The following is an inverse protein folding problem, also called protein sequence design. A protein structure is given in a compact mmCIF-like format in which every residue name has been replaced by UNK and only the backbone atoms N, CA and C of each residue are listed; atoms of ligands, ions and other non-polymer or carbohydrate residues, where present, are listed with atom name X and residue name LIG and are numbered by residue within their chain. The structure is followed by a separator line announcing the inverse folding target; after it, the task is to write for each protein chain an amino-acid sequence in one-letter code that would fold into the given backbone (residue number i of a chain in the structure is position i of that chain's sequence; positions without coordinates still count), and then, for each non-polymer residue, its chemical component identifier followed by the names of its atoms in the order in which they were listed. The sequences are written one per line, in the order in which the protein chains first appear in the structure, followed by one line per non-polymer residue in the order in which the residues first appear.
data_IF_867101566127
#
_entry.id   IF_867101566127
#
_cell.length_a   1.000
_cell.length_b   1.000
_cell.length_c   1.000
_cell.angle_alpha   90.00
_cell.angle_beta   90.00
_cell.angle_gamma   90.00
#
_symmetry.space_group_name_H-M   'P 1'
#
loop_
_entity.id
_entity.type
_entity.pdbx_description
1 polymer ?
#
# COMPACT_ATOMS: atom_id res chain seq x y z
N UNK A 1 -0.84 14.85 -36.13
CA UNK A 1 0.17 14.00 -34.93
C UNK A 1 1.13 14.64 -35.11
N UNK A 2 2.20 15.34 -34.27
CA UNK A 2 3.19 16.00 -34.20
C UNK A 2 4.80 14.90 -34.69
N UNK A 3 5.68 14.55 -35.35
CA UNK A 3 6.29 13.83 -35.02
C UNK A 3 7.44 13.90 -34.35
N UNK A 4 7.63 12.58 -33.53
CA UNK A 4 8.29 12.71 -32.06
C UNK A 4 9.76 12.34 -32.78
N UNK A 5 10.25 13.27 -32.40
CA UNK A 5 11.84 13.82 -32.50
C UNK A 5 12.54 12.74 -31.30
N UNK A 6 13.21 11.88 -32.09
CA UNK A 6 14.08 11.11 -31.38
C UNK A 6 15.59 11.51 -31.25
N UNK A 7 16.11 12.30 -30.12
CA UNK A 7 17.24 12.47 -29.95
C UNK A 7 18.31 11.35 -29.41
N UNK A 8 19.14 11.33 -30.43
CA UNK A 8 20.75 10.17 -30.23
C UNK A 8 21.98 10.58 -30.14
N UNK A 9 22.61 10.24 -29.31
CA UNK A 9 23.57 11.15 -28.67
C UNK A 9 24.87 9.77 -29.50
N UNK A 10 26.17 10.38 -29.86
CA UNK A 10 26.97 9.86 -30.08
C UNK A 10 27.61 9.13 -28.85
N UNK A 11 28.63 8.02 -29.05
CA UNK A 11 29.16 7.69 -28.22
C UNK A 11 30.24 8.33 -27.48
N UNK A 12 31.01 9.14 -27.93
CA UNK A 12 32.31 10.06 -27.55
C UNK A 12 31.46 11.03 -26.58
N UNK A 13 30.52 11.66 -27.26
CA UNK A 13 29.55 12.96 -26.25
C UNK A 13 29.32 11.83 -25.27
N UNK A 14 28.74 10.77 -25.55
CA UNK A 14 28.82 10.17 -23.28
C UNK A 14 29.82 10.35 -22.61
N UNK A 15 30.65 9.82 -23.52
CA UNK A 15 31.87 9.84 -22.64
C UNK A 15 32.49 10.92 -22.01
N UNK A 16 32.41 11.98 -23.13
CA UNK A 16 32.46 13.25 -22.65
C UNK A 16 32.16 14.21 -21.61
N UNK A 17 30.70 13.56 -21.71
CA UNK A 17 29.76 14.33 -19.96
C UNK A 17 30.20 13.91 -19.17
N UNK A 18 30.39 12.47 -19.01
CA UNK A 18 30.89 11.76 -17.82
C UNK A 18 32.22 11.91 -17.37
N UNK A 19 32.90 11.95 -18.09
CA UNK A 19 34.03 12.48 -18.11
C UNK A 19 34.15 14.19 -17.18
N UNK A 20 33.72 15.23 -17.78
CA UNK A 20 33.33 16.09 -16.95
C UNK A 20 32.45 16.14 -15.91
N UNK A 21 31.80 15.23 -15.99
CA UNK A 21 31.50 15.13 -14.25
C UNK A 21 32.14 14.26 -13.16
N UNK A 22 32.76 13.54 -13.72
CA UNK A 22 34.49 12.82 -13.05
C UNK A 22 35.40 13.80 -12.55
N UNK A 23 35.96 14.86 -13.34
CA UNK A 23 36.14 15.86 -13.28
C UNK A 23 35.90 16.97 -12.29
N UNK A 24 34.36 16.94 -11.65
CA UNK A 24 33.78 17.97 -11.10
C UNK A 24 33.40 18.98 -11.52
N UNK A 25 33.47 18.91 -13.23
CA UNK A 25 33.18 20.51 -13.86
C UNK A 25 31.57 20.79 -13.39
N UNK A 26 30.85 20.09 -13.21
CA UNK A 26 29.59 19.69 -12.83
C UNK A 26 29.39 19.38 -10.98
N UNK A 27 28.71 19.94 -10.50
CA UNK A 27 28.39 19.57 -8.88
C UNK A 27 27.22 18.40 -9.39
N UNK A 28 26.31 18.39 -9.96
CA UNK A 28 24.54 17.83 -10.26
C UNK A 28 24.97 17.15 -11.64
N UNK A 29 24.31 16.37 -11.85
CA UNK A 29 23.49 15.56 -13.03
C UNK A 29 22.74 16.85 -14.00
N UNK A 30 21.92 17.43 -12.81
CA UNK A 30 21.22 18.08 -13.61
C UNK A 30 21.88 19.43 -14.14
N UNK A 31 22.98 20.23 -13.95
CA UNK A 31 23.67 21.04 -14.21
C UNK A 31 24.34 21.03 -15.58
N UNK A 32 24.77 19.51 -15.00
CA UNK A 32 25.25 19.21 -16.82
C UNK A 32 24.06 18.80 -17.60
N UNK A 33 23.20 18.30 -17.25
CA UNK A 33 22.17 18.59 -18.01
C UNK A 33 21.16 19.32 -19.33
N UNK A 34 21.10 20.44 -17.88
CA UNK A 34 20.95 21.97 -18.25
C UNK A 34 22.09 22.77 -19.68
N UNK A 35 23.51 22.48 -19.21
CA UNK A 35 24.30 22.70 -19.61
C UNK A 35 24.66 22.17 -21.23
N UNK A 36 23.79 20.89 -21.62
CA UNK A 36 24.21 20.14 -22.64
C UNK A 36 23.10 20.20 -23.62
N UNK A 37 22.05 20.51 -22.69
CA UNK A 37 20.47 20.87 -23.16
C UNK A 37 20.20 19.45 -23.49
N UNK A 38 20.39 18.50 -22.40
CA UNK A 38 19.31 17.20 -22.28
C UNK A 38 18.39 17.09 -21.63
N UNK A 39 17.03 16.99 -22.28
CA UNK A 39 15.96 16.86 -21.61
C UNK A 39 15.45 15.62 -20.59
N UNK A 40 16.22 15.03 -20.90
CA UNK A 40 15.74 13.19 -19.87
C UNK A 40 16.39 13.02 -18.70
N UNK A 41 16.03 13.80 -17.65
CA UNK A 41 16.78 13.55 -16.06
C UNK A 41 17.61 12.12 -15.94
N UNK A 42 16.68 11.39 -16.28
CA UNK A 42 17.37 9.96 -16.62
C UNK A 42 18.48 9.37 -17.25
N UNK A 43 18.74 10.35 -18.53
CA UNK A 43 19.43 10.24 -19.77
C UNK A 43 20.87 10.05 -19.20
N UNK A 44 21.33 10.81 -18.23
CA UNK A 44 22.70 10.90 -17.88
C UNK A 44 23.71 9.66 -16.67
N UNK A 45 22.17 9.59 -16.38
CA UNK A 45 21.99 8.22 -15.42
C UNK A 45 22.36 7.14 -15.57
N UNK A 46 21.63 6.95 -16.83
CA UNK A 46 21.85 5.56 -17.59
C UNK A 46 23.42 5.65 -18.32
N UNK A 47 23.44 6.86 -18.50
CA UNK A 47 25.20 6.86 -19.08
C UNK A 47 26.25 6.22 -17.90
N UNK A 48 26.20 6.54 -16.64
CA UNK A 48 26.56 6.32 -15.94
C UNK A 48 26.64 5.28 -15.12
N UNK A 49 25.68 4.69 -14.98
CA UNK A 49 25.46 3.16 -14.78
C UNK A 49 26.09 2.12 -16.28
N UNK A 50 25.63 2.39 -17.23
CA UNK A 50 26.64 1.80 -18.46
C UNK A 50 27.97 1.84 -18.23
N UNK A 51 28.89 2.80 -17.71
CA UNK A 51 30.50 3.22 -17.65
C UNK A 51 30.48 2.52 -16.32
N UNK A 52 29.54 2.06 -15.52
CA UNK A 52 30.40 1.77 -14.13
C UNK A 52 30.60 2.61 -12.88
N UNK A 53 29.76 4.14 -13.39
CA UNK A 53 30.44 5.29 -12.43
C UNK A 53 29.48 5.31 -11.63
N UNK A 54 28.80 4.09 -10.92
CA UNK A 54 27.75 4.89 -9.69
C UNK A 54 27.69 5.21 -8.83
N UNK A 55 29.05 5.45 -8.48
CA UNK A 55 29.77 6.57 -6.98
C UNK A 55 29.62 7.56 -7.76
N UNK A 56 29.61 8.32 -8.49
CA UNK A 56 28.79 9.81 -8.96
C UNK A 56 27.50 9.92 -9.01
N UNK A 57 26.61 9.18 -8.72
CA UNK A 57 25.49 9.42 -8.42
C UNK A 57 24.90 9.49 -7.08
N UNK A 58 24.85 10.98 -6.84
CA UNK A 58 24.13 10.98 -5.24
C UNK A 58 23.62 9.66 -5.05
N UNK A 59 23.99 9.52 -3.64
CA UNK A 59 22.79 8.83 -2.61
C UNK A 59 22.13 9.05 -2.41
N UNK A 60 20.74 9.04 -2.62
CA UNK A 60 19.62 9.23 -2.14
C UNK A 60 19.27 8.90 -1.29
N UNK A 61 20.16 9.69 0.15
CA UNK A 61 19.48 9.31 1.30
C UNK A 61 18.00 10.22 1.27
N UNK A 62 17.04 9.39 1.76
CA UNK A 62 15.73 9.59 2.01
C UNK A 62 15.53 9.98 3.39
N UNK A 63 15.84 11.25 3.67
CA UNK A 63 15.84 11.61 5.08
C UNK A 63 14.02 11.69 5.15
N UNK A 64 13.49 10.28 5.87
CA UNK A 64 12.48 10.43 6.76
C UNK A 64 12.50 10.29 7.84
N UNK A 65 11.84 11.44 8.63
CA UNK A 65 11.04 11.37 9.98
C UNK A 65 10.97 9.67 10.76
N UNK A 66 11.75 9.38 11.31
CA UNK A 66 11.63 8.35 11.58
C UNK A 66 10.53 7.07 12.08
N UNK A 67 9.17 8.12 12.39
CA UNK A 67 7.89 7.62 12.92
C UNK A 67 7.03 7.54 11.84
N UNK A 68 7.43 7.83 10.28
CA UNK A 68 6.54 7.11 9.03
C UNK A 68 6.67 6.24 8.99
N UNK A 69 7.39 5.58 9.01
CA UNK A 69 8.18 4.44 8.64
C UNK A 69 7.00 3.25 9.18
N UNK A 70 7.35 3.56 10.54
CA UNK A 70 6.43 2.32 11.38
C UNK A 70 4.99 3.12 11.59
N UNK A 71 4.27 3.98 10.62
CA UNK A 71 3.06 4.11 10.67
C UNK A 71 2.80 3.19 9.45
N UNK A 72 3.16 3.51 8.50
CA UNK A 72 2.43 2.52 7.26
C UNK A 72 3.37 1.00 7.39
N UNK A 73 3.66 0.44 8.07
CA UNK A 73 3.90 -0.91 9.14
C UNK A 73 2.86 -1.08 9.88
N UNK A 74 2.55 -0.17 10.89
CA UNK A 74 1.31 -0.23 11.96
C UNK A 74 -0.03 -0.93 11.33
N UNK A 75 0.17 0.36 10.23
CA UNK A 75 -1.51 0.24 9.57
C UNK A 75 -1.64 -0.89 8.57
N UNK A 76 -0.33 -1.57 8.36
CA UNK A 76 -0.22 -2.56 7.72
C UNK A 76 -0.87 -4.07 8.34
N UNK A 77 -0.40 -3.84 9.54
CA UNK A 77 -0.51 -4.82 10.85
C UNK A 77 -1.97 -5.10 11.34
N UNK A 78 -2.87 -3.63 11.57
CA UNK A 78 -3.74 -3.52 11.88
C UNK A 78 -4.74 -4.02 10.96
N UNK A 79 -4.79 -3.51 9.40
CA UNK A 79 -5.19 -3.99 8.45
C UNK A 79 -5.63 -5.64 8.11
N UNK A 80 -4.57 -6.38 8.45
CA UNK A 80 -4.24 -7.81 8.20
C UNK A 80 -4.77 -8.56 9.79
N UNK A 81 -4.65 -7.86 10.75
CA UNK A 81 -5.54 -8.19 11.94
C UNK A 81 -7.31 -8.16 11.60
N UNK A 82 -7.59 -7.27 11.43
CA UNK A 82 -8.91 -7.14 11.25
C UNK A 82 -9.36 -7.95 9.85
N UNK A 83 -8.90 -8.24 8.93
CA UNK A 83 -9.02 -9.23 8.09
C UNK A 83 -9.27 -10.23 8.27
N UNK A 84 -8.78 -11.25 9.58
CA UNK A 84 -8.24 -12.08 9.76
C UNK A 84 -9.51 -12.32 11.13
N UNK A 85 -9.83 -11.46 11.50
CA UNK A 85 -10.88 -11.42 12.75
C UNK A 85 -12.16 -11.01 11.81
N UNK A 86 -12.46 -10.57 10.66
CA UNK A 86 -13.64 -10.77 10.41
C UNK A 86 -14.08 -12.14 9.34
N UNK A 87 -13.17 -12.56 8.64
CA UNK A 87 -12.76 -14.03 8.23
C UNK A 87 -13.63 -14.93 9.22
N UNK A 88 -12.53 -14.86 10.88
CA UNK A 88 -13.34 -15.69 11.52
C UNK A 88 -14.92 -15.69 12.08
N UNK A 89 -14.95 -14.27 12.67
CA UNK A 89 -16.75 -13.91 12.66
C UNK A 89 -17.44 -14.35 11.63
N UNK A 90 -16.90 -14.48 10.78
CA UNK A 90 -17.77 -15.00 9.12
C UNK A 90 -18.04 -16.11 8.77
N UNK A 91 -16.53 -16.87 9.14
CA UNK A 91 -16.86 -18.56 9.43
C UNK A 91 -17.85 -18.91 10.68
N UNK A 92 -17.35 -18.80 11.35
CA UNK A 92 -18.34 -18.37 12.81
C UNK A 92 -20.39 -18.44 12.86
N UNK A 93 -20.39 -17.30 11.88
CA UNK A 93 -21.60 -16.93 11.18
C UNK A 93 -22.19 -17.97 10.56
N UNK A 94 -21.63 -18.37 9.75
CA UNK A 94 -22.00 -19.58 8.89
C UNK A 94 -22.06 -20.81 9.64
N UNK A 95 -21.24 -21.27 10.19
CA UNK A 95 -21.68 -22.53 11.47
C UNK A 95 -22.62 -22.53 11.77
N UNK A 96 -22.85 -21.40 12.83
CA UNK A 96 -24.15 -20.86 13.27
C UNK A 96 -25.18 -20.83 13.00
N UNK A 97 -25.38 -20.51 11.67
CA UNK A 97 -26.73 -20.23 10.92
C UNK A 97 -27.25 -21.40 10.25
N UNK A 98 -26.06 -22.66 10.03
CA UNK A 98 -26.27 -24.39 9.46
C UNK A 98 -26.79 -24.76 11.28
N UNK A 99 -26.03 -24.52 12.69
CA UNK A 99 -26.55 -25.48 13.68
C UNK A 99 -27.79 -24.76 13.59
N UNK A 100 -28.34 -23.39 14.00
CA UNK A 100 -29.57 -23.58 13.95
C UNK A 100 -30.45 -24.24 13.31
N UNK A 101 -30.25 -23.86 11.79
CA UNK A 101 -31.11 -24.97 11.45
C UNK A 101 -31.29 -26.27 11.62
N UNK A 102 -30.17 -26.96 12.17
CA UNK A 102 -30.45 -28.15 12.01
C UNK A 102 -30.89 -28.46 13.80
N UNK A 103 -30.88 -27.23 14.51
CA UNK A 103 -31.33 -27.74 16.35
C UNK A 103 -33.10 -27.21 15.91
N UNK A 104 -34.02 -26.39 15.18
CA UNK A 104 -34.89 -26.20 14.70
C UNK A 104 -35.48 -27.02 13.94
N UNK A 105 -34.86 -28.26 12.93
CA UNK A 105 -35.64 -29.11 12.72
C UNK A 105 -35.51 -30.84 13.21
N UNK A 106 -34.55 -30.74 14.29
CA UNK A 106 -34.84 -31.42 15.74
C UNK A 106 -35.48 -31.23 16.33
N UNK A 107 -36.12 -29.94 16.35
CA UNK A 107 -37.65 -29.26 17.49
C UNK A 107 -38.34 -29.67 17.00
N UNK A 108 -38.57 -29.99 15.85
CA UNK A 108 -40.19 -29.61 14.83
C UNK A 108 -40.01 -28.20 14.91
N UNK A 109 -39.52 -26.89 14.97
CA UNK A 109 -39.62 -25.59 14.92
C UNK A 109 -39.26 -24.98 13.73
N UNK A 110 -39.67 -24.00 13.12
CA UNK A 110 -39.47 -23.09 12.19
C UNK A 110 -38.61 -22.43 12.17
N UNK A 111 -37.27 -21.87 11.37
CA UNK A 111 -36.23 -21.29 11.87
C UNK A 111 -36.65 -19.43 11.65
N UNK A 112 -37.84 -19.38 11.11
CA UNK A 112 -37.99 -18.11 11.05
C UNK A 112 -39.17 -17.68 12.52
N UNK A 113 -40.29 -18.82 13.07
CA UNK A 113 -40.83 -18.74 13.33
C UNK A 113 -40.31 -18.36 15.28
N UNK A 114 -39.17 -18.90 15.46
CA UNK A 114 -38.32 -19.54 16.13
C UNK A 114 -37.34 -17.97 16.62
N UNK A 115 -37.09 -17.08 15.34
CA UNK A 115 -35.81 -16.28 15.30
C UNK A 115 -37.03 -15.04 16.20
N UNK A 116 -38.22 -14.99 15.20
CA UNK A 116 -39.36 -14.30 15.51
C UNK A 116 -40.00 -14.14 17.38
N UNK A 117 -40.16 -15.81 18.09
CA UNK A 117 -39.93 -15.67 19.06
C UNK A 117 -39.19 -15.08 20.33
N UNK A 118 -38.10 -15.49 19.81
CA UNK A 118 -36.89 -14.96 20.54
C UNK A 118 -36.54 -13.42 20.56
N UNK A 119 -36.73 -12.54 19.55
CA UNK A 119 -36.96 -11.23 19.37
C UNK A 119 -38.19 -10.81 19.83
N UNK A 120 -39.18 -11.27 20.24
CA UNK A 120 -40.58 -11.11 20.82
C UNK A 120 -40.08 -11.14 22.41
N UNK A 121 -39.69 -12.08 22.99
CA UNK A 121 -39.52 -12.35 23.92
C UNK A 121 -38.16 -11.41 24.54
N UNK A 122 -37.03 -10.98 24.02
CA UNK A 122 -35.82 -10.26 24.25
C UNK A 122 -36.54 -8.57 24.43
N UNK A 123 -38.14 -8.41 23.46
CA UNK A 123 -38.33 -7.23 23.66
C UNK A 123 -39.37 -7.13 25.02
N UNK A 124 -39.93 -8.34 25.73
CA UNK A 124 -40.42 -8.24 26.60
C UNK A 124 -39.69 -8.41 28.16
N UNK A 125 -38.31 -8.50 28.04
CA UNK A 125 -37.29 -8.91 29.20
C UNK A 125 -36.74 -7.47 29.86
N UNK A 126 -36.85 -6.44 28.57
CA UNK A 126 -36.46 -5.64 28.69
C UNK A 126 -36.87 -4.13 29.53
N UNK A 127 -38.03 -4.42 30.14
CA UNK A 127 -38.71 -3.69 30.95
C UNK A 127 -39.23 -4.44 32.21
N UNK A 128 -38.34 -4.53 32.99
CA UNK A 128 -37.94 -4.65 34.56
C UNK A 128 -36.78 -4.41 34.93
N UNK A 129 -36.35 -3.44 35.82
CA UNK A 129 -35.74 -3.09 36.71
C UNK A 129 -35.03 -1.76 36.49
N UNK A 130 -35.86 -0.55 37.19
CA UNK A 130 -35.40 0.53 37.92
C UNK A 130 -34.94 0.16 38.91
N UNK A 131 -33.86 0.10 39.71
CA UNK A 131 -33.62 0.72 41.59
C UNK A 131 -31.99 1.24 41.03
N UNK A 132 -32.13 2.57 41.43
CA UNK A 132 -31.14 3.47 42.25
C UNK A 132 -31.64 2.68 43.97
N UNK A 133 -29.73 2.66 43.63
CA UNK A 133 -29.53 3.08 45.20
C UNK A 133 -27.80 3.59 45.53
#
# INVERSE_FOLDING_TARGET
MQPRLVLRYSMSFKRQVVSELESGRFDSIGQASEHYGITGSMTIRKWLGKFGRNHLCPKVIRVEKPNEQDQVRQLKKQIQQLKEALGQTQAENVINQEFLKIACEEMGQDVDAFKKKVDTKRSMEVDDGQESV
#
